data_IF_839992506404
#
_entry.id   IF_839992506404
#
_cell.length_a   1.000
_cell.length_b   1.000
_cell.length_c   1.000
_cell.angle_alpha   90.00
_cell.angle_beta   90.00
_cell.angle_gamma   90.00
#
_symmetry.space_group_name_H-M   'P 1'
#
loop_
_entity.id
_entity.type
_entity.pdbx_description
1 polymer ?
#
# COMPACT_ATOMS: atom_id res chain seq x y z
N UNK A 1 -58.92 -10.63 26.65
CA UNK A 1 -58.14 -10.75 25.51
C UNK A 1 -56.92 -11.14 25.51
N UNK A 2 -56.21 -11.99 24.75
CA UNK A 2 -54.99 -12.57 25.14
C UNK A 2 -54.24 -11.91 24.22
N UNK A 3 -53.19 -10.95 25.05
CA UNK A 3 -52.12 -10.53 23.76
C UNK A 3 -51.44 -12.17 22.71
N UNK A 4 -51.09 -10.95 21.85
CA UNK A 4 -50.41 -11.70 20.80
C UNK A 4 -48.55 -11.73 20.55
N UNK A 5 -48.05 -12.68 20.50
CA UNK A 5 -46.62 -12.77 20.68
C UNK A 5 -45.80 -11.50 19.53
N UNK A 6 -45.38 -10.65 20.14
CA UNK A 6 -43.97 -10.11 19.41
C UNK A 6 -43.14 -11.24 19.29
N UNK A 7 -42.71 -11.16 17.58
CA UNK A 7 -41.71 -12.63 16.82
C UNK A 7 -40.99 -11.09 16.57
N UNK A 8 -39.85 -11.18 17.51
CA UNK A 8 -38.56 -10.45 17.16
C UNK A 8 -37.93 -10.72 15.43
N UNK A 9 -37.13 -10.41 15.50
CA UNK A 9 -36.85 -10.28 13.58
C UNK A 9 -35.04 -10.96 14.12
N UNK A 10 -35.04 -12.69 13.59
CA UNK A 10 -33.81 -13.41 13.62
C UNK A 10 -32.41 -12.65 12.77
N UNK A 11 -31.61 -12.42 13.29
CA UNK A 11 -30.32 -12.14 12.67
C UNK A 11 -30.47 -12.33 11.66
N UNK A 12 -30.26 -11.65 10.75
CA UNK A 12 -29.95 -11.36 9.17
C UNK A 12 -29.00 -12.46 8.60
N UNK A 13 -29.58 -13.32 7.92
CA UNK A 13 -28.36 -14.20 7.11
C UNK A 13 -27.49 -13.63 6.61
N UNK A 14 -26.40 -13.69 6.69
CA UNK A 14 -25.46 -12.98 6.09
C UNK A 14 -25.79 -13.69 4.20
N UNK A 15 -25.55 -12.79 3.82
CA UNK A 15 -26.30 -12.95 2.26
C UNK A 15 -24.94 -13.14 1.46
N UNK A 16 -24.80 -14.71 0.79
CA UNK A 16 -23.36 -14.65 -0.22
C UNK A 16 -23.27 -14.06 -0.80
N UNK A 17 -21.49 -13.88 -0.69
CA UNK A 17 -21.11 -12.63 -1.72
C UNK A 17 -21.71 -12.20 -2.81
N UNK A 18 -22.05 -11.61 -3.62
CA UNK A 18 -22.45 -11.15 -4.70
C UNK A 18 -21.46 -11.17 -5.47
N UNK A 19 -21.19 -11.95 -6.94
CA UNK A 19 -20.26 -12.27 -7.57
C UNK A 19 -20.24 -10.96 -8.82
N UNK A 20 -19.25 -10.11 -8.30
CA UNK A 20 -19.82 -8.69 -9.26
C UNK A 20 -19.30 -9.49 -10.15
N UNK A 21 -20.10 -8.85 -11.89
CA UNK A 21 -19.52 -9.00 -13.24
C UNK A 21 -19.21 -7.68 -14.03
N UNK A 22 -18.57 -7.98 -14.65
CA UNK A 22 -17.62 -6.14 -15.43
C UNK A 22 -18.05 -6.52 -16.53
N UNK A 23 -18.74 -5.36 -17.55
CA UNK A 23 -18.33 -5.29 -18.81
C UNK A 23 -17.21 -5.83 -19.41
N UNK A 24 -16.84 -6.84 -20.27
CA UNK A 24 -15.56 -6.98 -21.29
C UNK A 24 -14.89 -6.25 -21.43
N UNK A 25 -14.14 -6.76 -22.57
CA UNK A 25 -12.67 -5.19 -23.40
C UNK A 25 -14.00 -4.16 -24.10
N UNK A 26 -13.56 -3.02 -23.77
CA UNK A 26 -14.76 -2.02 -24.30
C UNK A 26 -13.52 -1.54 -25.48
N UNK A 27 -14.25 -0.96 -26.64
CA UNK A 27 -13.84 -0.65 -27.91
C UNK A 27 -12.42 0.26 -27.61
N UNK A 28 -12.87 1.29 -26.34
CA UNK A 28 -11.55 2.18 -26.16
C UNK A 28 -10.10 1.81 -25.64
N UNK A 29 -10.50 0.60 -24.55
CA UNK A 29 -9.26 -0.20 -23.84
C UNK A 29 -8.89 -0.67 -25.43
N UNK A 30 -9.01 -1.34 -26.10
CA UNK A 30 -8.43 -2.04 -27.59
C UNK A 30 -8.01 -1.08 -28.19
N UNK A 31 -8.84 0.12 -28.92
CA UNK A 31 -7.71 1.16 -29.68
C UNK A 31 -6.70 2.19 -28.58
N UNK A 32 -6.80 2.67 -27.18
CA UNK A 32 -6.06 2.48 -26.15
C UNK A 32 -4.75 1.92 -26.02
N UNK A 33 -4.72 0.65 -26.22
CA UNK A 33 -3.63 -0.63 -26.10
C UNK A 33 -3.02 -0.64 -27.72
N UNK A 34 -3.66 -0.35 -28.67
CA UNK A 34 -3.36 -0.31 -30.37
C UNK A 34 -2.23 0.60 -30.21
N UNK A 35 -2.63 1.96 -29.79
CA UNK A 35 -2.14 3.02 -30.13
C UNK A 35 -0.56 3.23 -29.19
N UNK A 36 -0.42 2.43 -27.94
CA UNK A 36 0.79 2.58 -27.43
C UNK A 36 1.26 1.55 -27.90
N UNK A 37 1.17 0.40 -28.44
CA UNK A 37 2.02 -0.58 -29.49
C UNK A 37 2.72 0.32 -29.87
N UNK A 38 1.70 0.84 -31.16
CA UNK A 38 2.26 1.14 -32.17
C UNK A 38 3.41 2.36 -31.94
N UNK A 39 2.97 3.97 -30.77
CA UNK A 39 3.95 4.55 -30.11
C UNK A 39 5.58 3.47 -30.13
N UNK A 40 5.52 2.57 -29.52
CA UNK A 40 6.62 2.03 -29.13
C UNK A 40 7.05 1.14 -30.22
N UNK A 41 6.75 0.77 -31.05
CA UNK A 41 7.17 0.26 -32.80
C UNK A 41 7.83 1.47 -33.27
N UNK A 42 6.97 2.46 -33.44
CA UNK A 42 7.64 3.84 -34.42
C UNK A 42 8.79 4.58 -33.29
N UNK A 43 8.75 4.95 -32.53
CA UNK A 43 9.86 5.28 -31.45
C UNK A 43 10.98 4.35 -31.40
N UNK A 44 10.72 2.51 -31.95
CA UNK A 44 12.33 1.98 -30.88
C UNK A 44 12.49 1.74 -29.62
N UNK A 45 11.58 2.76 -28.68
CA UNK A 45 11.58 2.75 -27.51
C UNK A 45 11.40 1.23 -26.64
N UNK A 46 11.72 0.23 -25.74
CA UNK A 46 11.21 -0.73 -24.87
C UNK A 46 10.45 -0.05 -23.79
N UNK A 47 9.61 -0.73 -23.96
CA UNK A 47 8.06 -0.46 -22.86
C UNK A 47 8.75 -0.76 -21.73
N UNK A 48 10.07 -1.81 -20.88
CA UNK A 48 10.74 -1.98 -20.02
C UNK A 48 11.74 -2.42 -20.46
N UNK A 49 13.19 -2.88 -19.09
CA UNK A 49 14.11 -3.36 -19.41
C UNK A 49 14.77 -2.06 -19.65
N UNK A 50 14.66 -0.84 -19.39
CA UNK A 50 15.29 0.32 -19.59
C UNK A 50 16.42 0.55 -18.79
N UNK A 51 17.79 0.98 -18.96
CA UNK A 51 18.67 1.09 -18.47
C UNK A 51 18.50 2.52 -17.51
N UNK A 52 17.57 3.30 -17.63
CA UNK A 52 17.03 4.68 -16.73
C UNK A 52 16.44 4.05 -15.61
N UNK A 53 15.89 2.94 -15.31
CA UNK A 53 14.73 2.16 -14.81
C UNK A 53 16.08 1.56 -13.34
N UNK A 54 17.52 1.24 -13.74
CA UNK A 54 18.11 0.24 -13.01
C UNK A 54 19.01 1.63 -12.32
N UNK A 55 18.95 2.35 -12.83
CA UNK A 55 19.87 3.81 -12.31
C UNK A 55 18.71 4.46 -11.59
N UNK A 56 17.57 4.85 -11.79
CA UNK A 56 16.22 5.14 -10.84
C UNK A 56 16.76 4.01 -9.26
N UNK A 57 16.76 3.27 -9.36
CA UNK A 57 16.74 1.89 -8.40
C UNK A 57 18.27 1.68 -7.98
N UNK A 58 19.18 2.30 -8.38
CA UNK A 58 20.43 2.67 -8.05
C UNK A 58 20.73 3.63 -6.85
N UNK A 59 20.24 5.02 -7.45
CA UNK A 59 20.05 5.60 -6.75
C UNK A 59 18.96 5.73 -5.49
N UNK A 60 18.27 5.43 -5.61
CA UNK A 60 16.72 4.99 -4.43
C UNK A 60 17.94 4.26 -3.67
N UNK A 61 18.29 3.01 -3.82
CA UNK A 61 18.80 2.18 -2.99
C UNK A 61 20.29 3.08 -2.20
N UNK A 62 21.12 3.13 -2.76
CA UNK A 62 22.04 4.13 -2.58
C UNK A 62 21.45 5.37 -1.71
N UNK A 63 20.75 6.01 -1.84
CA UNK A 63 20.34 7.04 -0.84
C UNK A 63 19.43 6.70 0.04
N UNK A 64 18.85 5.64 0.23
CA UNK A 64 18.45 4.74 1.19
C UNK A 64 19.47 4.33 2.27
N UNK A 65 20.28 3.16 1.94
CA UNK A 65 21.13 2.83 2.29
C UNK A 65 22.37 4.02 3.27
N UNK A 66 22.41 4.98 2.26
CA UNK A 66 23.35 6.22 2.78
C UNK A 66 23.19 7.04 3.73
N UNK A 67 21.50 7.23 3.57
CA UNK A 67 20.81 8.52 4.36
C UNK A 67 20.66 6.98 6.02
N UNK A 68 20.23 6.14 5.96
CA UNK A 68 20.23 5.07 7.05
C UNK A 68 21.06 5.06 7.68
N UNK A 69 22.84 4.73 6.98
CA UNK A 69 24.05 4.92 7.79
C UNK A 69 24.60 6.01 8.15
N UNK A 70 24.20 6.80 7.78
CA UNK A 70 24.94 8.74 8.10
C UNK A 70 23.22 8.96 9.54
N UNK A 71 22.02 8.43 9.67
CA UNK A 71 21.57 8.53 10.58
C UNK A 71 21.69 7.57 11.65
N UNK A 72 22.11 6.26 12.07
CA UNK A 72 22.17 5.54 12.78
C UNK A 72 23.28 6.13 13.21
N UNK A 73 24.55 6.09 12.55
CA UNK A 73 25.99 6.39 12.87
C UNK A 73 26.73 7.30 12.97
N UNK A 74 26.58 8.41 12.26
CA UNK A 74 26.87 9.55 11.87
C UNK A 74 26.53 10.83 12.56
N UNK A 75 25.27 11.16 12.86
CA UNK A 75 24.47 12.31 13.39
C UNK A 75 23.80 12.57 14.44
N UNK A 76 24.85 12.66 14.91
CA UNK A 76 24.60 12.73 17.13
C UNK A 76 23.70 14.08 17.35
N UNK A 77 23.12 14.74 16.50
CA UNK A 77 22.74 16.31 16.84
C UNK A 77 21.52 15.72 16.34
N UNK A 78 20.37 16.27 17.11
CA UNK A 78 18.30 15.97 16.89
C UNK A 78 18.53 16.88 15.36
N UNK A 79 18.54 18.32 15.55
CA UNK A 79 18.45 19.05 14.34
C UNK A 79 19.38 18.69 13.24
N UNK A 80 19.81 17.69 12.83
CA UNK A 80 20.30 17.62 11.87
C UNK A 80 20.12 16.13 11.53
N UNK A 81 19.87 15.17 12.67
CA UNK A 81 18.91 13.85 12.56
C UNK A 81 17.48 14.03 11.80
N UNK A 82 16.65 14.94 12.23
CA UNK A 82 15.53 15.39 11.91
C UNK A 82 15.17 15.34 10.43
N UNK A 83 15.82 16.08 9.82
CA UNK A 83 16.22 16.16 8.27
C UNK A 83 16.45 14.94 7.67
N UNK A 84 17.59 14.46 8.24
CA UNK A 84 18.04 13.04 7.61
C UNK A 84 17.10 12.36 7.58
N UNK A 85 16.22 12.00 8.73
CA UNK A 85 14.95 11.17 8.86
C UNK A 85 13.76 11.40 7.86
N UNK A 86 13.40 12.52 7.71
CA UNK A 86 12.38 13.16 6.74
C UNK A 86 13.00 12.78 5.28
N UNK A 87 14.16 13.12 5.00
CA UNK A 87 15.05 12.47 3.89
C UNK A 87 15.26 11.05 3.61
N UNK A 88 15.31 10.26 4.97
CA UNK A 88 14.99 8.72 4.49
C UNK A 88 13.32 8.03 4.41
N UNK A 89 12.87 8.73 4.60
CA UNK A 89 10.95 8.49 4.64
C UNK A 89 10.86 8.84 3.33
N UNK A 90 11.06 9.98 2.74
CA UNK A 90 10.77 10.23 0.83
C UNK A 90 11.71 9.38 0.15
N UNK A 91 12.86 8.87 0.74
CA UNK A 91 13.40 7.84 -0.73
C UNK A 91 12.57 6.57 -0.06
N UNK A 92 12.62 6.10 1.15
CA UNK A 92 11.52 4.84 1.18
C UNK A 92 10.13 4.76 0.57
N UNK A 93 9.47 6.01 0.63
CA UNK A 93 8.55 6.07 0.17
C UNK A 93 8.55 5.69 -1.89
N UNK A 94 9.53 6.83 -2.20
CA UNK A 94 10.20 6.51 -3.14
C UNK A 94 10.80 5.24 -3.42
N UNK A 95 11.51 4.45 -2.98
CA UNK A 95 11.94 2.90 -3.44
C UNK A 95 9.84 2.30 -3.71
N UNK A 96 8.88 2.49 -2.73
CA UNK A 96 7.55 1.82 -2.85
C UNK A 96 6.85 2.26 -4.50
N UNK A 97 7.04 3.67 -4.65
CA UNK A 97 6.55 4.10 -5.96
C UNK A 97 7.11 3.89 -6.89
N UNK A 98 8.26 3.67 -6.77
CA UNK A 98 9.28 3.15 -8.53
C UNK A 98 10.09 1.87 -8.47
N UNK A 99 10.00 1.32 -7.94
CA UNK A 99 10.60 0.37 -7.63
C UNK A 99 10.01 -0.67 -7.40
N UNK A 100 9.56 -1.01 -6.14
CA UNK A 100 8.25 -1.78 -5.76
C UNK A 100 7.34 -2.25 -6.48
N UNK A 101 6.26 -1.21 -6.81
CA UNK A 101 5.18 -1.01 -7.63
C UNK A 101 5.74 -1.33 -9.00
N UNK A 102 6.32 -0.44 -9.38
CA UNK A 102 6.73 -1.09 -10.79
C UNK A 102 7.18 -2.73 -11.48
N UNK A 103 7.97 -3.10 -10.38
CA UNK A 103 8.36 -4.86 -10.13
C UNK A 103 6.54 -5.36 -10.20
N UNK A 104 6.00 -5.08 -8.74
CA UNK A 104 4.67 -5.82 -8.70
C UNK A 104 3.55 -6.14 -10.35
N UNK A 105 3.73 -4.93 -10.92
CA UNK A 105 2.90 -5.12 -12.11
C UNK A 105 4.01 -5.47 -13.65
N UNK A 106 5.11 -6.00 -13.22
CA UNK A 106 5.65 -6.98 -14.34
C UNK A 106 6.28 -5.92 -15.31
N UNK A 107 6.29 -4.92 -14.87
CA UNK A 107 6.62 -3.30 -16.08
C UNK A 107 8.10 -3.05 -15.53
N UNK A 108 8.99 -3.14 -14.95
CA UNK A 108 9.91 -3.46 -14.34
C UNK A 108 11.70 -3.78 -15.62
N UNK A 109 11.37 -4.94 -15.73
CA UNK A 109 12.03 -6.50 -16.83
C UNK A 109 11.24 -6.68 -17.44
N UNK A 110 12.06 -7.94 -19.19
CA UNK A 110 11.37 -8.65 -19.85
C UNK A 110 11.67 -9.80 -18.84
N UNK A 111 12.38 -10.10 -17.59
CA UNK A 111 12.51 -11.07 -16.97
C UNK A 111 12.08 -10.74 -15.73
N UNK A 112 10.81 -12.22 -15.57
CA UNK A 112 10.22 -12.64 -14.26
C UNK A 112 10.74 -12.17 -12.88
N UNK A 113 12.01 -13.05 -12.89
CA UNK A 113 13.21 -12.89 -11.58
C UNK A 113 13.06 -11.55 -10.78
N UNK A 114 13.49 -10.76 -12.23
CA UNK A 114 14.03 -9.19 -11.78
C UNK A 114 13.06 -8.75 -11.24
N UNK A 115 11.62 -8.83 -12.02
CA UNK A 115 10.50 -8.36 -12.19
C UNK A 115 10.10 -8.87 -10.11
N UNK A 116 10.03 -9.59 -9.63
CA UNK A 116 10.24 -10.25 -8.36
C UNK A 116 10.65 -10.08 -7.35
N UNK A 117 12.50 -9.24 -7.35
CA UNK A 117 13.27 -8.79 -7.05
C UNK A 117 13.24 -7.44 -6.15
N UNK A 118 12.29 -6.73 -7.63
CA UNK A 118 11.94 -5.23 -7.73
C UNK A 118 10.65 -5.42 -6.71
N UNK A 119 9.81 -6.44 -6.87
CA UNK A 119 8.55 -5.83 -6.16
C UNK A 119 9.11 -6.56 -4.71
N UNK A 120 10.08 -6.96 -4.45
CA UNK A 120 10.55 -7.58 -3.29
C UNK A 120 11.14 -6.45 -2.14
N UNK A 121 10.94 -5.19 -2.53
CA UNK A 121 11.84 -4.11 -2.27
C UNK A 121 10.68 -3.70 -1.05
N UNK A 122 9.37 -4.43 -1.07
CA UNK A 122 8.68 -4.15 -0.60
C UNK A 122 8.73 -4.79 1.34
N UNK A 123 9.19 -6.16 1.29
CA UNK A 123 9.86 -6.37 2.19
C UNK A 123 10.83 -5.78 2.60
N UNK A 124 11.89 -5.14 2.30
CA UNK A 124 13.00 -4.30 2.72
C UNK A 124 12.46 -3.13 3.95
N UNK A 125 11.10 -3.06 3.45
CA UNK A 125 10.49 -1.31 3.66
C UNK A 125 9.33 -1.81 4.58
N UNK A 126 9.08 -2.98 5.25
CA UNK A 126 8.25 -3.46 6.01
C UNK A 126 6.97 -3.72 5.82
N UNK A 127 7.13 -3.56 4.32
CA UNK A 127 5.34 -4.66 3.89
C UNK A 127 5.36 -5.52 3.27
N UNK A 128 5.01 -6.53 2.75
CA UNK A 128 4.70 -8.08 2.29
C UNK A 128 4.47 -8.29 0.36
N UNK A 129 5.18 -8.21 -0.65
CA UNK A 129 5.21 -8.53 -1.31
C UNK A 129 3.87 -9.39 -2.09
N UNK A 130 4.16 -10.22 -1.22
CA UNK A 130 2.65 -11.48 -1.23
C UNK A 130 1.53 -10.94 -0.93
N UNK A 131 0.95 -10.10 -0.07
CA UNK A 131 0.03 -9.45 0.25
C UNK A 131 -0.82 -8.50 -0.63
N UNK A 132 0.70 -7.64 -0.94
CA UNK A 132 0.58 -6.40 -1.89
C UNK A 132 0.48 -7.27 -3.40
N UNK A 133 0.52 -8.15 -4.04
CA UNK A 133 0.11 -9.03 -5.01
C UNK A 133 -1.92 -9.18 -5.38
N UNK A 134 -2.21 -9.50 -3.70
CA UNK A 134 -3.44 -9.65 -3.92
C UNK A 134 -4.62 -8.27 -3.66
N UNK A 135 -3.90 -7.57 -2.30
CA UNK A 135 -4.51 -5.80 -1.99
C UNK A 135 -4.25 -5.00 -3.38
N UNK A 136 -3.40 -4.92 -3.81
CA UNK A 136 -2.96 -4.11 -5.12
C UNK A 136 -3.30 -4.47 -6.31
N UNK A 137 -2.87 -5.71 -6.62
CA UNK A 137 -2.35 -6.11 -8.01
C UNK A 137 -3.81 -7.07 -8.02
N UNK A 138 -4.41 -7.65 -7.30
CA UNK A 138 -5.86 -8.05 -7.68
C UNK A 138 -6.93 -7.16 -7.24
N UNK A 139 -6.86 -6.89 -5.87
CA UNK A 139 -8.27 -6.26 -5.60
C UNK A 139 -8.51 -4.74 -5.80
N UNK A 140 -7.99 -3.74 -5.81
CA UNK A 140 -7.74 -2.55 -6.05
C UNK A 140 -7.73 -2.34 -7.75
N UNK A 141 -6.98 -3.07 -8.54
CA UNK A 141 -7.33 -3.15 -9.88
C UNK A 141 -8.47 -3.27 -10.59
N UNK A 142 -9.32 -4.42 -9.82
CA UNK A 142 -10.45 -4.82 -9.84
C UNK A 142 -11.46 -4.30 -9.56
N UNK A 143 -11.38 -3.91 -8.44
CA UNK A 143 -12.55 -3.48 -7.66
C UNK A 143 -12.90 -1.98 -7.02
N UNK A 144 -11.71 -1.00 -7.96
CA UNK A 144 -11.64 0.46 -7.59
C UNK A 144 -13.06 1.14 -7.29
N UNK A 145 -12.91 1.75 -6.44
CA UNK A 145 -14.05 3.11 -6.50
C UNK A 145 -15.73 1.81 -6.30
N UNK A 146 -15.57 0.74 -6.07
CA UNK A 146 -16.73 0.11 -5.69
C UNK A 146 -17.00 -0.14 -4.48
N UNK A 147 -18.25 0.25 -3.49
CA UNK A 147 -18.74 0.13 -2.70
C UNK A 147 -18.29 -1.18 -1.64
N UNK A 148 -17.68 -1.24 -0.81
CA UNK A 148 -17.48 -2.26 -0.03
C UNK A 148 -16.84 -3.33 -0.64
N UNK A 149 -15.91 -2.72 -1.87
CA UNK A 149 -15.36 -4.08 -2.22
C UNK A 149 -14.07 -3.00 -2.46
N UNK A 150 -13.89 -2.31 -2.54
CA UNK A 150 -12.62 -1.13 -2.73
C UNK A 150 -11.91 -1.11 -0.84
N UNK A 151 -10.78 -1.35 -0.69
CA UNK A 151 -10.33 -1.25 0.87
C UNK A 151 -9.62 0.01 0.96
N UNK A 152 -9.28 0.71 0.10
CA UNK A 152 -8.46 1.68 -0.14
C UNK A 152 -9.01 2.92 -0.03
N UNK A 153 -11.00 2.66 -0.04
CA UNK A 153 -11.53 4.04 0.22
C UNK A 153 -12.27 3.69 1.36
N UNK A 154 -11.73 2.78 2.62
CA UNK A 154 -12.24 1.93 3.58
C UNK A 154 -11.53 2.40 4.66
N UNK A 155 -11.82 3.57 4.76
CA UNK A 155 -10.52 3.69 6.07
C UNK A 155 -11.49 3.77 7.89
N UNK A 156 -12.96 3.05 7.25
CA UNK A 156 -13.55 3.18 8.45
C UNK A 156 -14.60 4.10 9.29
N UNK A 157 -14.52 4.43 10.56
CA UNK A 157 -15.54 5.53 10.68
C UNK A 157 -14.26 6.79 10.68
N UNK A 158 -12.98 6.92 10.25
CA UNK A 158 -11.92 7.66 10.09
C UNK A 158 -11.93 8.89 9.92
N UNK A 159 -12.75 8.06 8.01
CA UNK A 159 -12.76 9.43 6.85
C UNK A 159 -13.97 8.80 6.36
N UNK A 160 -14.42 10.43 5.76
CA UNK A 160 -15.36 9.72 4.93
C UNK A 160 -15.04 9.96 2.97
N UNK A 161 -14.22 8.59 2.33
CA UNK A 161 -13.92 8.85 1.09
C UNK A 161 -14.39 8.37 -0.04
N UNK A 162 -15.78 8.65 0.46
CA UNK A 162 -17.00 7.82 -0.86
C UNK A 162 -18.36 8.60 -0.32
N UNK A 163 -19.20 9.22 -0.97
CA UNK A 163 -20.46 9.67 -0.86
C UNK A 163 -21.19 8.52 -0.22
N UNK A 164 -21.31 7.34 -0.41
CA UNK A 164 -22.24 6.29 -0.15
C UNK A 164 -21.59 5.70 1.25
N UNK A 165 -20.79 6.37 1.87
CA UNK A 165 -20.43 5.90 3.41
C UNK A 165 -21.03 7.08 4.34
N UNK A 166 -21.82 6.38 5.45
CA UNK A 166 -22.34 7.39 6.61
C UNK A 166 -21.54 8.50 6.83
N UNK A 167 -22.11 9.81 6.93
CA UNK A 167 -21.71 11.02 7.55
C UNK A 167 -21.86 10.73 8.89
N UNK A 168 -20.50 11.26 10.04
CA UNK A 168 -20.55 11.47 11.26
C UNK A 168 -20.15 12.89 11.46
N UNK A 169 -20.43 13.23 12.71
CA UNK A 169 -20.53 14.92 12.94
C UNK A 169 -18.83 14.94 12.99
N UNK A 170 -17.87 14.56 13.33
CA UNK A 170 -16.60 14.62 13.27
C UNK A 170 -16.15 14.53 11.70
N UNK A 171 -16.62 14.32 10.88
CA UNK A 171 -15.89 14.55 9.54
C UNK A 171 -15.75 15.50 8.77
N UNK A 172 -16.68 16.61 9.06
CA UNK A 172 -16.49 18.01 9.12
C UNK A 172 -14.99 18.67 9.41
N UNK A 173 -13.76 18.03 9.60
CA UNK A 173 -12.70 18.26 10.02
C UNK A 173 -12.14 17.44 9.55
N UNK A 174 -12.53 16.07 8.71
CA UNK A 174 -11.75 15.56 8.09
C UNK A 174 -9.94 15.98 7.79
N UNK A 175 -10.50 17.21 6.75
CA UNK A 175 -9.49 17.65 6.24
C UNK A 175 -8.42 18.46 7.16
N UNK A 176 -8.18 18.25 7.89
CA UNK A 176 -7.44 18.68 9.31
C UNK A 176 -6.76 17.54 9.71
N UNK A 177 -7.46 16.13 10.34
CA UNK A 177 -7.31 15.72 10.91
C UNK A 177 -6.29 14.43 10.67
N UNK A 178 -7.15 14.15 9.20
CA UNK A 178 -6.51 13.17 8.02
C UNK A 178 -5.27 13.20 7.87
N UNK A 179 -4.99 14.29 7.47
CA UNK A 179 -3.42 14.57 7.74
C UNK A 179 -2.29 13.53 8.74
N UNK A 180 -2.87 13.92 10.11
CA UNK A 180 -2.25 13.23 11.25
C UNK A 180 -2.39 11.48 10.88
N UNK A 181 -3.66 11.12 10.42
CA UNK A 181 -3.71 9.61 10.73
C UNK A 181 -3.32 9.30 9.38
N UNK A 182 -2.63 9.48 7.94
CA UNK A 182 -1.99 9.40 7.22
C UNK A 182 -0.50 9.00 7.54
N UNK A 183 0.23 9.89 8.46
CA UNK A 183 1.42 9.16 9.38
C UNK A 183 1.49 7.82 9.88
N UNK A 184 -0.12 7.52 9.94
CA UNK A 184 -0.52 6.17 10.99
C UNK A 184 -0.51 4.97 10.05
N UNK A 185 -0.40 4.94 8.17
CA UNK A 185 -0.82 4.04 7.55
C UNK A 185 0.29 3.23 7.43
N UNK A 186 1.67 3.67 7.24
CA UNK A 186 3.08 3.17 6.81
C UNK A 186 3.15 1.93 8.41
N UNK A 187 3.02 2.74 9.36
CA UNK A 187 2.83 2.04 10.88
C UNK A 187 2.40 1.16 10.93
N UNK A 188 0.96 1.19 10.71
CA UNK A 188 -0.15 0.43 10.80
C UNK A 188 0.12 -0.95 10.03
N UNK A 189 0.93 -0.52 8.91
CA UNK A 189 1.24 -1.84 7.64
C UNK A 189 2.11 -2.42 8.22
N UNK A 190 2.85 -1.67 8.80
CA UNK A 190 4.44 -2.16 8.83
C UNK A 190 4.06 -3.92 10.19
N UNK A 191 3.49 -3.00 11.32
CA UNK A 191 3.24 -3.82 12.80
C UNK A 191 2.26 -4.99 12.45
N UNK A 192 1.13 -4.50 12.13
CA UNK A 192 -0.21 -5.01 12.25
C UNK A 192 -1.22 -5.72 11.17
N UNK A 193 -1.04 -4.55 9.74
CA UNK A 193 -2.14 -4.71 8.97
C UNK A 193 -1.47 -6.10 7.97
N UNK A 194 -0.49 -6.24 7.72
CA UNK A 194 0.34 -7.94 7.08
C UNK A 194 -0.30 -8.99 7.98
N UNK A 195 -0.54 -8.83 9.14
CA UNK A 195 -0.11 -9.96 10.01
C UNK A 195 -1.65 -10.03 10.17
N UNK A 196 -2.16 -8.84 10.77
CA UNK A 196 -4.19 -9.18 11.05
C UNK A 196 -4.51 -10.43 9.42
N UNK A 197 -4.30 -9.53 8.28
CA UNK A 197 -4.58 -10.14 7.32
C UNK A 197 -4.17 -11.68 6.97
N UNK A 198 -2.80 -12.12 7.22
CA UNK A 198 -2.68 -13.84 7.39
C UNK A 198 -3.39 -14.33 8.20
N UNK A 199 -3.27 -13.82 9.52
CA UNK A 199 -4.51 -14.51 10.48
C UNK A 199 -5.54 -14.70 10.15
N UNK A 200 -6.35 -13.79 9.56
CA UNK A 200 -7.47 -13.68 9.36
C UNK A 200 -7.82 -14.69 7.98
N UNK A 201 -6.67 -14.49 7.00
CA UNK A 201 -7.02 -15.19 5.84
C UNK A 201 -7.42 -14.70 4.97
N UNK A 202 -8.15 -12.83 4.80
CA UNK A 202 -8.96 -12.15 4.22
C UNK A 202 -7.88 -10.60 4.36
N UNK A 203 -8.27 -9.75 3.43
CA UNK A 203 -8.40 -8.51 3.18
C UNK A 203 -9.41 -7.48 3.02
N UNK A 204 -10.52 -7.28 4.22
CA UNK A 204 -11.51 -6.82 4.01
C UNK A 204 -12.26 -7.65 3.52
N UNK A 205 -13.56 -7.77 3.22
CA UNK A 205 -14.13 -9.21 2.38
C UNK A 205 -13.83 -9.91 1.40
N UNK A 206 -12.16 -9.53 1.13
CA UNK A 206 -11.65 -10.17 -0.23
C UNK A 206 -10.92 -11.56 0.49
N UNK A 207 -11.03 -12.87 0.42
CA UNK A 207 -10.10 -13.52 0.94
C UNK A 207 -8.60 -14.03 0.33
N UNK A 208 -7.83 -14.10 0.92
CA UNK A 208 -6.42 -14.30 0.61
C UNK A 208 -6.19 -15.51 0.97
N UNK A 209 -5.04 -15.97 0.23
CA UNK A 209 -4.75 -17.47 0.46
C UNK A 209 -3.77 -17.57 1.48
N UNK A 210 -3.38 -18.09 2.37
CA UNK A 210 -2.47 -18.22 3.60
C UNK A 210 -1.37 -18.43 3.11
N UNK A 211 0.32 -17.26 3.27
CA UNK A 211 1.06 -18.01 2.56
C UNK A 211 1.65 -19.58 2.80
N UNK A 212 2.38 -19.94 2.02
CA UNK A 212 3.37 -21.36 2.19
C UNK A 212 4.36 -21.77 1.46
N UNK A 213 5.24 -22.70 2.23
CA UNK A 213 6.38 -22.75 1.32
C UNK A 213 7.09 -21.42 1.27
N UNK A 214 7.84 -21.37 0.56
CA UNK A 214 8.66 -19.86 0.01
C UNK A 214 8.12 -18.72 0.38
N UNK A 215 6.66 -18.77 0.05
CA UNK A 215 6.02 -17.44 0.22
C UNK A 215 5.77 -17.04 1.77
N UNK A 216 5.84 -18.03 2.69
CA UNK A 216 5.67 -17.73 4.20
C UNK A 216 7.39 -17.36 4.81
N UNK A 217 7.96 -18.45 4.19
CA UNK A 217 9.61 -18.22 4.11
C UNK A 217 10.22 -16.62 3.92
N UNK A 218 9.58 -16.10 2.54
CA UNK A 218 9.82 -14.97 2.32
C UNK A 218 8.91 -13.74 3.10
N UNK A 219 7.77 -14.01 3.42
CA UNK A 219 6.69 -13.16 4.18
C UNK A 219 7.82 -13.40 5.83
N UNK A 220 7.85 -13.79 6.52
CA UNK A 220 8.70 -14.12 7.95
C UNK A 220 9.86 -13.44 7.68
N UNK A 221 11.24 -14.05 6.81
CA UNK A 221 12.49 -13.18 6.45
C UNK A 221 12.10 -11.44 6.60
N UNK A 222 11.49 -10.89 5.92
CA UNK A 222 10.69 -10.32 5.31
C UNK A 222 10.86 -8.93 6.30
N UNK A 223 9.57 -9.70 7.32
CA UNK A 223 10.38 -8.83 8.91
C UNK A 223 10.62 -8.89 9.58
N UNK A 224 11.89 -10.16 9.90
CA UNK A 224 12.86 -9.97 10.56
C UNK A 224 14.03 -9.10 10.16
N UNK A 225 14.13 -8.99 8.91
CA UNK A 225 15.17 -7.91 8.14
C UNK A 225 14.47 -6.59 8.19
N UNK A 226 13.69 -6.44 7.86
CA UNK A 226 12.75 -5.25 8.16
C UNK A 226 13.04 -4.70 9.93
N UNK A 227 12.71 -5.49 10.61
CA UNK A 227 12.77 -5.12 12.27
C UNK A 227 13.92 -5.09 12.03
N UNK A 228 14.80 -6.22 12.04
CA UNK A 228 16.48 -6.13 12.36
C UNK A 228 16.78 -4.67 12.19
N UNK A 229 16.40 -4.17 10.74
CA UNK A 229 16.86 -2.95 9.88
C UNK A 229 17.01 -1.59 10.50
N UNK A 230 15.46 -1.66 11.36
CA UNK A 230 14.87 -0.58 12.01
C UNK A 230 15.08 -0.63 13.19
N UNK A 231 14.50 -1.10 13.97
CA UNK A 231 14.41 -1.51 15.49
C UNK A 231 16.35 -1.92 16.23
N UNK A 232 16.16 -3.31 16.11
CA UNK A 232 17.64 -4.02 16.52
C UNK A 232 19.14 -3.06 16.19
N UNK A 233 19.22 -2.99 14.77
CA UNK A 233 20.53 -2.46 14.51
C UNK A 233 20.20 -1.27 15.26
N UNK A 234 19.78 -0.10 15.62
CA UNK A 234 19.72 1.36 15.92
C UNK A 234 19.58 1.42 17.18
N UNK A 235 18.78 0.68 17.83
CA UNK A 235 18.54 -0.09 19.06
C UNK A 235 20.03 -0.89 19.86
N UNK A 236 20.77 -1.17 19.40
CA UNK A 236 22.24 -1.22 19.66
C UNK A 236 23.55 -0.05 19.59
N UNK A 237 23.43 0.94 19.55
CA UNK A 237 23.65 2.22 19.19
C UNK A 237 23.01 3.30 19.72
N UNK A 238 21.99 3.49 19.90
CA UNK A 238 21.08 4.27 20.78
C UNK A 238 19.88 4.21 21.35
N UNK A 239 19.35 5.07 22.80
CA UNK A 239 18.28 4.31 23.63
C UNK A 239 17.04 4.03 22.50
N UNK A 240 16.64 3.36 22.96
CA UNK A 240 15.59 2.54 22.30
C UNK A 240 14.19 3.61 22.27
N UNK A 241 13.96 4.61 23.20
CA UNK A 241 13.05 5.82 22.77
C UNK A 241 13.40 6.47 21.89
N UNK A 242 14.67 6.77 21.30
CA UNK A 242 15.32 7.71 19.90
C UNK A 242 15.06 6.91 19.14
N UNK A 243 15.11 5.51 18.97
CA UNK A 243 14.95 4.84 17.96
C UNK A 243 13.38 4.89 17.41
N UNK A 244 12.52 4.65 18.90
CA UNK A 244 11.10 4.67 18.02
C UNK A 244 10.90 6.07 17.69
N UNK A 245 11.29 6.98 18.35
CA UNK A 245 10.89 8.66 17.83
C UNK A 245 11.28 8.66 16.68
N UNK A 246 12.19 8.55 15.60
CA UNK A 246 13.14 8.14 14.59
C UNK A 246 12.33 7.70 13.91
N UNK A 247 11.86 6.25 13.85
CA UNK A 247 11.09 5.38 13.35
C UNK A 247 9.61 6.07 12.85
N UNK A 248 9.28 6.63 14.14
CA UNK A 248 7.64 7.40 14.05
C UNK A 248 8.03 8.33 12.64
N UNK A 249 8.91 8.82 12.93
CA UNK A 249 8.68 10.38 12.55
C UNK A 249 8.75 9.91 10.41
N UNK A 250 10.02 8.89 10.74
CA UNK A 250 10.37 8.07 8.77
C UNK A 250 9.11 7.91 8.54
N UNK A 251 8.64 6.85 9.57
CA UNK A 251 7.05 6.15 8.98
C UNK A 251 6.30 7.12 8.68
N UNK A 252 5.67 8.06 9.39
CA UNK A 252 4.84 9.25 9.46
C UNK A 252 4.91 9.79 7.36
N UNK A 253 6.36 10.20 7.49
CA UNK A 253 6.71 10.56 6.22
C UNK A 253 6.15 9.64 4.89
N UNK A 254 6.87 8.18 5.73
CA UNK A 254 6.44 7.56 4.31
C UNK A 254 4.62 7.57 4.01
N UNK A 255 4.22 7.22 5.54
CA UNK A 255 2.77 7.24 5.36
C UNK A 255 1.96 8.18 4.70
N UNK A 256 2.41 9.27 5.15
CA UNK A 256 1.69 10.89 4.24
C UNK A 256 1.90 10.59 2.83
N UNK A 257 3.26 10.51 2.38
CA UNK A 257 3.66 10.53 0.87
C UNK A 257 2.63 9.36 0.14
N UNK A 258 2.62 7.79 0.86
CA UNK A 258 2.08 7.24 -0.29
C UNK A 258 0.41 7.27 -0.42
N UNK A 259 0.22 7.75 1.14
CA UNK A 259 -1.51 7.83 1.42
C UNK A 259 -1.78 8.91 0.20
N UNK A 260 -1.00 10.43 -0.05
CA UNK A 260 -1.54 10.86 -1.28
C UNK A 260 -1.79 10.52 -2.63
N UNK A 261 -0.48 9.97 -2.72
CA UNK A 261 -0.27 9.42 -3.91
C UNK A 261 -1.69 8.08 -4.21
N UNK A 262 -1.78 7.29 -3.52
CA UNK A 262 -2.84 6.42 -3.86
C UNK A 262 -3.96 6.71 -3.69
N UNK A 263 -4.50 7.84 -3.07
CA UNK A 263 -5.93 8.44 -3.18
C UNK A 263 -6.05 9.67 -4.28
N UNK A 264 -5.16 9.90 -4.94
CA UNK A 264 -5.00 10.59 -6.43
C UNK A 264 -6.40 9.13 -7.55
N UNK A 265 -5.82 7.95 -6.54
CA UNK A 265 -6.27 7.46 -7.91
C UNK A 265 -8.43 7.33 -7.54
N UNK A 266 -8.68 8.00 -6.42
CA UNK A 266 -10.18 7.70 -5.18
C UNK A 266 -10.67 9.16 -5.44
N UNK A 267 -9.87 10.40 -4.42
CA UNK A 267 -10.40 11.51 -4.13
C UNK A 267 -10.15 12.33 -5.24
N UNK A 268 -10.47 12.40 -6.89
CA UNK A 268 -10.08 13.63 -7.44
C UNK A 268 -11.74 13.66 -8.00
N UNK A 269 -11.26 15.23 -8.60
CA UNK A 269 -12.62 15.67 -9.41
C UNK A 269 -13.26 14.92 -10.17
N UNK A 270 -14.44 14.75 -10.66
CA UNK A 270 -14.66 13.61 -11.35
C UNK A 270 -14.33 11.93 -11.27
N UNK A 271 -14.22 11.98 -10.20
CA UNK A 271 -14.17 10.20 -9.47
C UNK A 271 -15.68 9.55 -9.77
N UNK A 272 -16.23 8.58 -10.25
CA UNK A 272 -17.14 7.71 -10.07
C UNK A 272 -16.69 6.57 -9.03
N UNK A 273 -18.56 6.40 -7.85
CA UNK A 273 -18.64 5.72 -7.11
C UNK A 273 -19.57 4.06 -7.73
N UNK A 274 -19.04 3.46 -7.58
CA UNK A 274 -20.40 2.61 -8.09
C UNK A 274 -21.34 1.63 -6.83
N UNK A 275 -22.12 1.79 -6.79
CA UNK A 275 -22.81 0.68 -5.70
C UNK A 275 -22.55 -0.37 -6.91
N UNK A 276 -22.76 -1.78 -6.43
CA UNK A 276 -23.36 -3.32 -7.22
C UNK A 276 -24.92 -3.32 -7.50
N UNK A 277 -24.93 -2.97 -8.90
CA UNK A 277 -26.77 -3.76 -8.96
C UNK A 277 -26.67 -5.38 -8.59
N UNK A 278 -27.46 -5.34 -7.85
CA UNK A 278 -27.68 -6.87 -7.59
C UNK A 278 -27.62 -8.26 -8.90
#
# INVERSE_FOLDING_TARGET
MREAPTTSPGPAATAAPVRLKFIGRSTFQGELKQRIDDYFIQTGRRKRDCWQMYLKTGILLTSFFGLYVLLVFFVPTWWLAVPVAIALGLVTAGIGMNVQHDGSHQAYSDRPWINRVMAMTLEMIGGSSYLWHYQHGVFHHTYTNITGHDGDVDVGIFGRLTPHQKRLSFHRWQHLYMWLLYGFVAIRWHIWGDLSDIISGKSGEHPIPRPKGWDLVQFIAGKVFFISLVFVVPMLFHPWWVVLLFYALAASVVGVVLTIVFQLAHAVEGAEFTIPDG
#
